data_IF_063516202693
#
_entry.id   IF_063516202693
#
_cell.length_a   1.000
_cell.length_b   1.000
_cell.length_c   1.000
_cell.angle_alpha   90.00
_cell.angle_beta   90.00
_cell.angle_gamma   90.00
#
_symmetry.space_group_name_H-M   'P 1'
#
loop_
_entity.id
_entity.type
_entity.pdbx_description
1 polymer ?
#
# COMPACT_ATOMS: atom_id res chain seq x y z
N UNK A 1 17.54 -7.16 11.10
CA UNK A 1 16.85 -8.10 10.47
C UNK A 1 15.48 -8.88 10.99
N UNK A 2 15.08 -9.37 10.18
CA UNK A 2 13.54 -10.03 10.24
C UNK A 2 12.54 -9.35 11.05
N UNK A 3 11.98 -9.47 12.35
CA UNK A 3 11.25 -9.34 13.04
C UNK A 3 11.86 -8.17 13.41
N UNK A 4 12.87 -7.69 13.67
CA UNK A 4 13.44 -7.09 14.22
C UNK A 4 13.51 -5.59 13.53
N UNK A 5 13.57 -5.26 12.01
CA UNK A 5 13.26 -4.52 11.08
C UNK A 5 11.76 -3.99 11.04
N UNK A 6 11.10 -5.05 11.29
CA UNK A 6 9.44 -4.89 11.25
C UNK A 6 8.65 -4.18 12.61
N UNK A 7 9.12 -4.17 13.92
CA UNK A 7 8.93 -3.95 14.80
C UNK A 7 10.11 -3.65 16.18
N UNK A 8 10.88 -3.48 15.72
CA UNK A 8 11.83 -2.87 16.60
C UNK A 8 11.22 -1.18 17.05
N UNK A 9 11.32 -0.85 18.07
CA UNK A 9 11.01 0.81 18.16
C UNK A 9 11.65 1.60 19.09
N UNK A 10 12.73 1.09 19.51
CA UNK A 10 14.12 1.73 20.44
C UNK A 10 13.74 1.63 22.02
N UNK A 11 12.71 0.38 22.22
CA UNK A 11 12.07 0.66 23.89
C UNK A 11 11.78 -0.12 24.04
N UNK A 12 11.70 -1.64 22.99
CA UNK A 12 11.68 -2.94 23.42
C UNK A 12 13.12 -3.77 23.14
N UNK A 13 14.43 -3.23 22.79
CA UNK A 13 15.20 -3.85 23.04
C UNK A 13 16.59 -3.16 22.54
N UNK A 14 17.54 -3.27 21.81
CA UNK A 14 18.74 -2.90 21.66
C UNK A 14 19.21 -3.46 19.99
N UNK A 15 19.54 -2.70 19.41
CA UNK A 15 20.04 -2.85 17.93
C UNK A 15 21.75 -2.66 18.13
N UNK A 16 22.14 -3.36 17.14
CA UNK A 16 23.47 -2.86 16.93
C UNK A 16 23.83 -2.70 15.80
N UNK A 17 24.02 -1.27 14.74
CA UNK A 17 24.02 -0.78 14.00
C UNK A 17 25.03 -1.71 12.95
N UNK A 18 25.22 -2.17 12.24
CA UNK A 18 25.57 -3.04 10.73
C UNK A 18 26.77 -2.01 9.93
N UNK A 19 27.95 -1.75 10.28
CA UNK A 19 28.91 -1.14 9.68
C UNK A 19 28.66 -1.15 8.32
N UNK A 20 27.66 -1.13 7.37
CA UNK A 20 27.68 -0.78 6.06
C UNK A 20 28.30 0.07 5.61
N UNK A 21 28.97 -0.36 4.38
CA UNK A 21 29.75 0.33 3.24
C UNK A 21 31.26 0.21 4.18
N UNK A 22 31.54 -0.40 4.46
CA UNK A 22 32.89 -0.74 4.67
C UNK A 22 33.54 -2.23 4.59
N UNK A 23 33.87 -2.05 3.37
CA UNK A 23 34.66 -3.49 2.86
C UNK A 23 35.93 -4.31 3.68
N UNK A 24 36.40 -3.17 4.56
CA UNK A 24 37.06 -3.92 4.88
C UNK A 24 36.56 -5.34 6.25
N UNK A 25 37.24 -6.10 6.25
CA UNK A 25 36.24 -7.24 7.07
C UNK A 25 36.57 -6.72 8.96
N UNK A 26 38.08 -6.63 8.95
CA UNK A 26 38.81 -6.29 10.48
C UNK A 26 37.87 -4.99 10.69
N UNK A 27 38.33 -4.17 9.61
CA UNK A 27 37.58 -2.43 10.02
C UNK A 27 36.36 -2.54 10.39
N UNK A 28 35.59 -3.65 9.99
CA UNK A 28 34.13 -3.65 10.04
C UNK A 28 33.49 -4.64 11.66
N UNK A 29 34.84 -5.53 11.31
CA UNK A 29 34.35 -5.92 13.28
C UNK A 29 34.81 -4.90 14.60
N UNK A 30 35.95 -4.34 14.48
CA UNK A 30 36.67 -3.11 15.28
C UNK A 30 35.18 -2.39 15.49
N UNK A 31 34.49 -1.89 14.44
CA UNK A 31 33.54 -0.95 14.46
C UNK A 31 32.03 -1.70 15.17
N UNK A 32 31.81 -2.95 14.76
CA UNK A 32 30.66 -3.24 15.63
C UNK A 32 31.23 -3.87 16.77
N UNK A 33 32.27 -4.14 17.01
CA UNK A 33 32.74 -4.27 18.49
C UNK A 33 32.82 -3.49 19.38
N UNK A 34 32.99 -2.19 19.07
CA UNK A 34 33.05 -0.76 20.12
C UNK A 34 31.58 -0.45 20.07
N UNK A 35 30.55 -0.34 19.16
CA UNK A 35 29.50 -0.32 19.24
C UNK A 35 28.49 -1.39 20.07
N UNK A 36 29.36 -2.88 20.04
CA UNK A 36 28.92 -4.00 20.96
C UNK A 36 29.21 -3.24 22.42
N UNK A 37 30.19 -2.67 22.65
CA UNK A 37 31.10 -2.59 24.02
C UNK A 37 30.24 -1.56 24.51
N UNK A 38 30.23 -0.23 24.09
CA UNK A 38 29.54 0.82 24.17
C UNK A 38 28.17 0.87 24.62
N UNK A 39 27.57 -0.19 23.54
CA UNK A 39 25.63 -0.56 23.82
C UNK A 39 25.57 -0.93 25.41
N UNK A 40 26.78 -2.52 25.76
CA UNK A 40 26.99 -2.80 27.06
C UNK A 40 26.98 -1.61 28.32
N UNK A 41 28.04 -0.87 28.30
CA UNK A 41 28.46 -0.19 29.28
C UNK A 41 27.53 1.06 29.70
N UNK A 42 26.79 1.63 28.60
CA UNK A 42 26.28 2.99 28.51
C UNK A 42 24.48 2.68 28.67
N UNK A 43 24.17 1.63 27.98
CA UNK A 43 22.96 0.99 28.07
C UNK A 43 22.48 -0.16 28.83
N UNK A 44 22.75 -1.23 28.76
CA UNK A 44 22.39 -2.33 29.01
C UNK A 44 22.50 -2.93 30.34
N UNK A 45 23.53 -2.63 30.76
CA UNK A 45 23.97 -2.75 32.72
C UNK A 45 23.61 -1.82 32.92
N UNK A 46 23.76 -0.29 32.64
CA UNK A 46 22.96 0.65 33.78
C UNK A 46 21.47 0.11 33.82
N UNK A 47 20.74 -0.36 32.74
CA UNK A 47 19.42 -0.73 32.71
C UNK A 47 19.54 -1.88 33.37
N UNK A 48 20.29 -3.21 33.48
CA UNK A 48 20.02 -3.85 34.09
C UNK A 48 20.37 -4.58 35.59
N UNK A 49 21.47 -3.38 35.70
CA UNK A 49 22.39 -3.92 37.32
C UNK A 49 21.79 -2.40 38.36
N UNK A 50 21.30 -1.42 37.80
CA UNK A 50 21.05 -0.38 38.57
C UNK A 50 19.08 -0.50 39.31
N UNK A 51 19.49 -0.66 40.62
CA UNK A 51 18.27 -1.45 41.56
C UNK A 51 18.01 0.04 42.28
N UNK A 52 16.71 -0.10 42.49
CA UNK A 52 15.90 0.77 43.47
C UNK A 52 16.02 0.32 44.95
N UNK A 53 15.37 1.11 46.24
CA UNK A 53 15.19 0.73 47.45
C UNK A 53 14.44 -0.31 47.35
N UNK A 54 13.93 -1.10 46.93
CA UNK A 54 13.31 -2.38 46.65
C UNK A 54 14.11 -3.85 46.38
N UNK A 55 15.18 -3.31 45.71
CA UNK A 55 15.87 -4.02 45.16
C UNK A 55 15.48 -4.77 43.40
N UNK A 56 15.18 -3.61 42.98
CA UNK A 56 14.55 -3.86 41.48
C UNK A 56 15.02 -2.86 40.60
N UNK A 57 14.70 -3.27 38.94
CA UNK A 57 15.73 -2.63 38.21
C UNK A 57 14.09 -1.92 37.56
N UNK A 58 14.23 -0.92 37.89
CA UNK A 58 12.95 -0.04 37.23
C UNK A 58 12.88 0.28 36.11
N UNK A 59 14.34 0.75 35.22
CA UNK A 59 14.58 0.67 33.53
C UNK A 59 14.15 -0.41 33.22
N UNK A 60 14.42 -1.40 33.51
CA UNK A 60 14.65 -3.28 32.88
C UNK A 60 12.95 -3.49 33.06
N UNK A 61 12.05 -3.07 34.04
CA UNK A 61 10.84 -3.68 34.41
C UNK A 61 10.26 -2.58 33.20
N UNK A 62 10.89 -1.31 33.00
CA UNK A 62 9.66 -0.67 32.13
C UNK A 62 9.66 -1.35 30.83
N UNK A 63 10.74 -1.95 30.28
CA UNK A 63 11.43 -1.72 28.71
C UNK A 63 10.63 -3.52 28.69
N UNK A 64 10.53 -4.31 29.66
CA UNK A 64 9.98 -5.79 29.83
C UNK A 64 7.91 -5.28 29.40
N UNK A 65 7.52 -4.37 30.30
CA UNK A 65 6.24 -4.02 30.16
C UNK A 65 5.59 -3.67 29.01
N UNK A 66 6.30 -2.44 28.71
CA UNK A 66 6.57 -2.01 27.02
C UNK A 66 6.71 -3.00 26.22
N UNK A 67 7.70 -4.08 25.88
CA UNK A 67 7.84 -4.71 25.10
C UNK A 67 6.14 -5.86 24.73
N UNK A 68 5.74 -6.47 26.50
CA UNK A 68 4.44 -6.95 26.42
C UNK A 68 3.42 -6.77 25.83
N UNK A 69 3.66 -4.81 26.25
CA UNK A 69 2.30 -4.52 25.90
C UNK A 69 2.27 -3.95 24.25
N UNK A 70 3.44 -3.85 23.62
CA UNK A 70 3.45 -3.74 22.09
C UNK A 70 3.58 -4.43 21.33
N UNK A 71 4.72 -5.65 21.45
CA UNK A 71 4.83 -6.83 20.70
C UNK A 71 3.56 -8.31 20.80
N UNK A 72 3.00 -8.22 22.50
CA UNK A 72 2.55 -9.09 22.86
C UNK A 72 1.51 -9.56 21.61
N UNK A 73 0.07 -8.55 21.57
CA UNK A 73 -0.93 -8.70 20.88
C UNK A 73 -0.20 -9.26 19.07
N UNK A 74 1.11 -8.63 18.61
CA UNK A 74 1.90 -8.78 17.40
C UNK A 74 2.08 -10.14 17.49
N UNK A 75 2.55 -10.96 18.36
CA UNK A 75 3.36 -12.43 17.96
C UNK A 75 2.46 -13.85 18.81
N UNK A 76 1.32 -13.50 18.64
CA UNK A 76 0.60 -14.76 18.77
C UNK A 76 -0.25 -15.27 17.75
N UNK A 77 0.78 -16.66 17.49
CA UNK A 77 0.00 -17.52 17.00
C UNK A 77 -1.28 -17.99 16.44
N UNK A 78 -2.20 -17.44 17.27
CA UNK A 78 -3.70 -17.64 17.46
C UNK A 78 -3.90 -16.55 16.13
N UNK A 79 -3.01 -14.99 16.70
CA UNK A 79 -3.85 -14.11 15.89
C UNK A 79 -3.47 -14.36 14.08
N UNK A 80 -2.00 -14.92 14.19
CA UNK A 80 -1.51 -15.27 12.58
C UNK A 80 -2.67 -16.32 12.00
N UNK A 81 -2.74 -17.50 12.76
CA UNK A 81 -3.94 -18.68 12.47
C UNK A 81 -5.05 -18.01 12.30
N UNK A 82 -6.08 -16.88 12.75
CA UNK A 82 -7.06 -16.33 12.49
C UNK A 82 -7.03 -15.73 10.93
N UNK A 83 -5.55 -15.07 10.93
CA UNK A 83 -5.41 -13.81 10.17
C UNK A 83 -5.38 -15.09 8.65
N UNK A 84 -4.96 -15.65 8.60
CA UNK A 84 -4.70 -16.85 7.49
C UNK A 84 -6.16 -17.38 6.77
N UNK A 85 -6.94 -17.64 8.03
CA UNK A 85 -8.10 -18.48 7.80
C UNK A 85 -9.11 -17.40 7.27
N UNK A 86 -8.99 -16.33 7.89
CA UNK A 86 -10.15 -14.76 7.58
C UNK A 86 -9.60 -14.77 6.60
N UNK A 87 -8.93 -13.98 6.21
CA UNK A 87 -8.23 -13.14 4.95
C UNK A 87 -7.29 -14.15 3.94
N UNK A 88 -7.49 -15.16 3.96
CA UNK A 88 -6.24 -16.14 2.48
C UNK A 88 -7.56 -17.31 2.33
N UNK A 89 -7.29 -18.43 3.45
CA UNK A 89 -8.00 -19.68 3.09
C UNK A 89 -9.46 -19.59 2.95
N UNK A 90 -10.21 -19.30 3.84
CA UNK A 90 -11.55 -18.58 3.30
C UNK A 90 -12.26 -18.22 1.90
N UNK A 91 -11.55 -16.93 2.42
CA UNK A 91 -12.02 -16.39 0.92
C UNK A 91 -11.64 -17.15 -0.42
N UNK A 92 -10.31 -17.85 -0.72
CA UNK A 92 -10.13 -18.97 -1.88
C UNK A 92 -10.60 -19.92 -1.19
N UNK A 93 -11.42 -20.45 -0.69
CA UNK A 93 -12.52 -21.97 -0.37
C UNK A 93 -13.36 -21.40 -1.30
N UNK A 94 -13.90 -20.06 -0.48
CA UNK A 94 -15.15 -19.29 -0.99
C UNK A 94 -15.21 -19.11 -2.87
N UNK A 95 -14.08 -18.79 -3.45
CA UNK A 95 -14.05 -18.05 -4.59
C UNK A 95 -14.02 -19.76 -5.57
N UNK A 96 -13.38 -21.06 -5.34
CA UNK A 96 -12.92 -21.81 -5.64
C UNK A 96 -14.40 -22.43 -5.80
N UNK A 97 -15.19 -22.23 -4.46
CA UNK A 97 -16.56 -22.95 -5.01
C UNK A 97 -17.90 -22.14 -5.97
N UNK A 98 -17.73 -21.34 -5.93
CA UNK A 98 -18.23 -20.40 -7.14
C UNK A 98 -17.79 -20.77 -8.43
N UNK A 99 -16.67 -20.83 -8.28
CA UNK A 99 -15.91 -21.20 -9.69
C UNK A 99 -16.70 -22.34 -10.38
N UNK A 100 -16.52 -23.30 -9.39
CA UNK A 100 -17.03 -24.88 -9.50
C UNK A 100 -18.57 -24.95 -9.95
N UNK A 101 -19.17 -24.04 -9.25
CA UNK A 101 -20.63 -23.92 -9.54
C UNK A 101 -21.33 -24.17 -10.86
N UNK A 102 -22.50 -24.82 -10.93
CA UNK A 102 -22.88 -24.73 -11.97
C UNK A 102 -22.43 -25.30 -13.36
N UNK A 103 -21.28 -26.39 -13.28
CA UNK A 103 -20.61 -26.94 -13.63
C UNK A 103 -19.58 -26.42 -14.66
N UNK A 104 -18.90 -25.88 -14.16
CA UNK A 104 -17.87 -24.62 -14.30
C UNK A 104 -18.40 -23.30 -15.48
N UNK A 105 -19.74 -22.87 -14.94
CA UNK A 105 -20.06 -21.62 -15.90
C UNK A 105 -19.03 -20.55 -15.57
N UNK A 106 -19.07 -19.87 -14.18
CA UNK A 106 -18.02 -19.11 -13.90
C UNK A 106 -16.80 -19.47 -14.68
N UNK A 107 -16.05 -20.31 -14.40
CA UNK A 107 -14.95 -20.44 -15.30
C UNK A 107 -14.64 -20.29 -16.04
N UNK A 108 -15.75 -20.62 -17.26
CA UNK A 108 -15.58 -20.70 -18.80
C UNK A 108 -15.84 -19.22 -19.24
N UNK A 109 -16.55 -18.51 -18.19
CA UNK A 109 -16.62 -17.48 -18.89
C UNK A 109 -15.74 -15.95 -18.26
N UNK A 110 -15.06 -16.33 -16.87
CA UNK A 110 -13.88 -15.60 -16.93
C UNK A 110 -12.30 -16.05 -17.65
N UNK A 111 -12.16 -17.11 -18.37
CA UNK A 111 -11.23 -18.05 -18.95
C UNK A 111 -11.65 -16.75 -20.55
N UNK A 112 -12.33 -16.79 -21.09
CA UNK A 112 -13.09 -16.32 -22.06
C UNK A 112 -12.42 -14.31 -22.02
N UNK A 113 -13.23 -13.97 -20.84
CA UNK A 113 -13.32 -12.43 -20.39
C UNK A 113 -11.30 -12.62 -20.55
N UNK A 114 -11.19 -13.43 -20.09
CA UNK A 114 -9.08 -13.20 -19.60
C UNK A 114 -8.26 -12.95 -21.16
N UNK A 115 -8.64 -13.59 -21.69
CA UNK A 115 -8.37 -13.59 -23.08
C UNK A 115 -9.01 -12.61 -24.04
N UNK A 116 -9.95 -12.28 -24.08
CA UNK A 116 -10.38 -10.87 -24.34
C UNK A 116 -9.59 -9.66 -24.11
N UNK A 117 -9.68 -9.11 -22.71
CA UNK A 117 -9.06 -8.32 -21.79
C UNK A 117 -7.33 -8.39 -22.32
N UNK A 118 -6.73 -9.25 -22.39
CA UNK A 118 -5.63 -9.18 -22.89
C UNK A 118 -4.90 -9.08 -23.57
N UNK A 119 -5.87 -9.77 -24.95
CA UNK A 119 -5.56 -9.08 -26.16
C UNK A 119 -5.73 -7.97 -26.91
N UNK A 120 -7.23 -7.07 -25.87
CA UNK A 120 -7.29 -5.56 -25.99
C UNK A 120 -6.86 -5.05 -25.37
N UNK A 121 -5.71 -5.38 -24.10
CA UNK A 121 -5.83 -4.36 -23.38
C UNK A 121 -4.49 -3.06 -23.77
N UNK A 122 -3.81 -3.49 -24.79
CA UNK A 122 -2.82 -2.68 -25.59
C UNK A 122 -3.53 -1.08 -25.87
N UNK A 123 -4.85 -1.74 -26.62
CA UNK A 123 -5.47 -0.14 -26.66
C UNK A 123 -6.44 0.74 -25.73
N UNK A 124 -6.07 0.26 -24.24
CA UNK A 124 -6.67 0.91 -23.09
C UNK A 124 -5.78 2.08 -23.03
N UNK A 125 -6.13 2.87 -22.63
CA UNK A 125 -4.95 4.46 -21.84
C UNK A 125 -5.83 5.54 -21.27
N UNK A 126 -5.12 5.72 -20.37
CA UNK A 126 -5.95 7.13 -20.26
C UNK A 126 -5.54 8.49 -21.46
N UNK A 127 -6.27 9.04 -21.49
CA UNK A 127 -5.70 9.87 -22.67
C UNK A 127 -5.66 11.36 -22.11
N UNK A 128 -6.64 11.89 -21.26
CA UNK A 128 -6.37 13.19 -19.94
C UNK A 128 -6.83 13.12 -18.75
N UNK A 129 -6.20 13.61 -17.57
CA UNK A 129 -6.97 13.35 -15.96
C UNK A 129 -7.24 15.66 -15.75
N UNK A 130 -8.35 15.40 -15.24
CA UNK A 130 -8.23 16.95 -15.02
C UNK A 130 -8.99 16.57 -13.52
N UNK A 131 -8.58 17.47 -12.42
CA UNK A 131 -9.62 17.91 -11.38
C UNK A 131 -9.50 19.06 -10.91
N UNK A 132 -11.07 19.63 -10.37
CA UNK A 132 -11.52 20.56 -9.64
C UNK A 132 -11.52 20.47 -8.37
N UNK A 133 -11.20 21.80 -7.65
CA UNK A 133 -11.69 22.02 -6.13
C UNK A 133 -9.78 21.69 -6.12
N UNK A 134 -8.96 21.26 -6.26
CA UNK A 134 -7.68 21.61 -6.46
C UNK A 134 -6.93 23.00 -6.18
N UNK A 135 -6.54 23.49 -4.93
CA UNK A 135 -5.72 24.85 -5.30
C UNK A 135 -4.63 24.26 -3.97
N UNK A 136 -3.75 25.28 -4.13
CA UNK A 136 -2.00 25.02 -3.41
C UNK A 136 -2.20 24.54 -1.97
N UNK A 137 -3.46 24.75 -1.10
CA UNK A 137 -4.00 24.38 0.02
C UNK A 137 -5.20 24.33 0.26
N UNK A 138 -5.30 23.02 0.17
CA UNK A 138 -6.85 22.71 0.14
C UNK A 138 -7.28 22.35 1.94
N UNK A 139 -8.43 22.67 2.22
CA UNK A 139 -9.44 22.68 3.05
C UNK A 139 -10.06 21.33 3.86
N UNK A 140 -10.05 21.00 4.64
CA UNK A 140 -10.97 19.30 5.07
C UNK A 140 -12.16 20.07 5.00
N UNK A 141 -13.12 19.03 4.53
CA UNK A 141 -14.71 19.13 3.79
C UNK A 141 -14.64 19.86 2.58
N UNK A 142 -13.25 20.06 1.85
CA UNK A 142 -13.73 20.34 0.43
C UNK A 142 -13.96 19.08 -0.27
N UNK A 143 -14.39 19.85 -0.84
CA UNK A 143 -14.26 18.09 -2.57
C UNK A 143 -13.54 18.46 -3.32
N UNK A 144 -12.99 17.22 -4.00
CA UNK A 144 -12.53 17.15 -4.89
C UNK A 144 -13.11 16.53 -5.95
N UNK A 145 -13.44 17.35 -7.32
CA UNK A 145 -13.55 16.36 -8.76
C UNK A 145 -12.92 16.21 -9.64
N UNK A 146 -12.55 14.07 -9.91
CA UNK A 146 -11.70 14.14 -10.49
C UNK A 146 -12.15 13.36 -11.59
N UNK A 147 -11.55 14.11 -12.71
CA UNK A 147 -12.32 13.34 -14.18
C UNK A 147 -11.09 13.11 -15.18
N UNK A 148 -11.76 11.44 -15.60
CA UNK A 148 -10.66 10.84 -16.44
C UNK A 148 -11.44 10.55 -17.64
N UNK A 149 -10.96 10.87 -18.83
CA UNK A 149 -11.08 10.38 -19.98
C UNK A 149 -10.35 9.28 -20.52
N UNK A 150 -10.65 8.47 -20.91
CA UNK A 150 -10.05 6.92 -21.25
C UNK A 150 -10.65 6.16 -22.30
N UNK A 151 -9.94 5.58 -23.16
CA UNK A 151 -9.63 5.14 -24.14
C UNK A 151 -10.14 3.32 -23.87
N UNK A 152 -11.06 2.94 -24.14
CA UNK A 152 -10.71 1.38 -23.51
C UNK A 152 -10.82 0.74 -25.17
N UNK A 153 -10.73 1.17 -25.96
CA UNK A 153 -10.36 0.44 -27.12
C UNK A 153 -11.77 -0.72 -27.35
N UNK A 154 -11.71 -2.25 -27.87
CA UNK A 154 -12.71 -2.88 -27.84
C UNK A 154 -13.62 -3.59 -26.29
N UNK A 155 -12.85 -3.20 -25.08
CA UNK A 155 -13.17 -3.10 -23.99
C UNK A 155 -14.86 -1.90 -23.13
N UNK A 156 -15.54 -2.89 -22.45
CA UNK A 156 -16.78 -1.74 -22.38
C UNK A 156 -15.98 -1.67 -20.83
N UNK A 157 -17.43 -0.39 -20.43
CA UNK A 157 -16.88 0.00 -18.64
C UNK A 157 -16.74 -1.12 -17.78
N UNK A 158 -17.55 -2.35 -17.99
CA UNK A 158 -18.27 -3.47 -17.07
C UNK A 158 -17.00 -4.49 -16.73
N UNK A 159 -15.79 -4.25 -18.04
CA UNK A 159 -14.55 -4.88 -18.39
C UNK A 159 -13.39 -4.25 -17.24
N UNK A 160 -13.79 -2.93 -16.77
CA UNK A 160 -12.86 -2.35 -16.07
C UNK A 160 -13.10 -1.98 -14.73
N UNK A 161 -11.97 -1.63 -14.06
CA UNK A 161 -12.19 -0.13 -12.88
C UNK A 161 -11.33 0.90 -13.50
N UNK A 162 -11.91 1.72 -13.80
CA UNK A 162 -11.45 3.13 -13.25
C UNK A 162 -10.82 3.66 -11.95
N UNK A 163 -10.15 3.73 -11.36
CA UNK A 163 -9.92 4.18 -9.75
C UNK A 163 -8.78 5.53 -9.81
N UNK A 164 -9.72 6.68 -9.10
CA UNK A 164 -8.91 7.60 -8.40
C UNK A 164 -7.85 6.67 -7.24
N UNK A 165 -6.79 7.42 -7.21
CA UNK A 165 -5.53 7.05 -6.17
C UNK A 165 -4.65 8.60 -5.86
N UNK A 166 -5.47 8.45 -4.36
CA UNK A 166 -5.05 9.80 -4.21
C UNK A 166 -4.65 9.74 -2.67
N UNK A 167 -3.56 10.94 -2.17
CA UNK A 167 -3.35 10.97 -0.91
C UNK A 167 -2.08 12.09 -0.22
N UNK A 168 -1.96 12.32 0.48
CA UNK A 168 -0.73 12.96 0.93
C UNK A 168 0.42 12.99 0.01
N UNK A 169 1.16 13.80 -0.30
CA UNK A 169 2.49 13.93 -0.82
C UNK A 169 3.54 13.73 0.34
N UNK A 170 5.11 13.91 -0.22
CA UNK A 170 6.18 13.71 0.74
C UNK A 170 7.02 15.09 0.07
N UNK A 171 8.35 14.94 0.12
CA UNK A 171 8.79 16.06 -0.24
C UNK A 171 9.65 15.74 -1.17
N UNK A 172 9.13 14.50 -2.00
CA UNK A 172 9.76 14.10 -3.48
C UNK A 172 8.34 13.85 -4.28
N UNK A 173 7.47 14.51 -4.08
CA UNK A 173 6.12 14.61 -4.47
C UNK A 173 5.81 13.20 -5.01
N UNK A 174 5.62 12.28 -3.63
CA UNK A 174 5.24 10.61 -3.45
C UNK A 174 4.18 10.69 -3.21
N UNK A 175 3.12 9.47 -3.93
CA UNK A 175 2.03 9.22 -2.86
C UNK A 175 2.21 8.61 -1.70
N UNK A 176 2.20 9.30 -0.49
CA UNK A 176 2.33 8.43 0.96
C UNK A 176 0.69 7.89 1.97
N UNK A 177 0.55 6.71 1.85
CA UNK A 177 -0.26 6.46 2.43
C UNK A 177 -1.83 6.18 1.45
N UNK A 178 -1.75 6.19 0.41
CA UNK A 178 -2.28 6.39 -0.94
C UNK A 178 -4.05 5.46 -0.96
N UNK A 179 -4.83 6.02 -0.75
CA UNK A 179 -6.23 5.47 -0.83
C UNK A 179 -6.71 5.38 -2.11
N UNK A 180 -7.98 4.87 -2.37
CA UNK A 180 -8.26 3.95 -4.13
C UNK A 180 -9.98 4.51 -3.87
N UNK A 181 -10.37 5.31 -4.98
CA UNK A 181 -11.96 4.91 -5.08
C UNK A 181 -11.94 4.96 -6.18
N UNK A 182 -13.36 4.30 -6.69
CA UNK A 182 -13.85 3.51 -8.01
C UNK A 182 -14.13 4.98 -8.42
N UNK A 183 -14.23 5.12 -9.74
CA UNK A 183 -14.69 6.56 -10.44
C UNK A 183 -15.94 5.73 -11.19
N UNK A 184 -17.19 6.59 -11.41
CA UNK A 184 -17.83 6.59 -12.32
C UNK A 184 -18.23 6.45 -13.86
N UNK A 185 -18.58 5.91 -14.69
CA UNK A 185 -18.41 6.38 -15.70
C UNK A 185 -19.70 7.67 -16.34
N UNK A 186 -19.23 8.06 -16.82
CA UNK A 186 -20.66 9.33 -16.56
C UNK A 186 -21.09 9.33 -18.36
N UNK A 187 -20.16 9.24 -19.13
CA UNK A 187 -20.72 9.79 -20.89
C UNK A 187 -19.23 8.82 -21.43
N UNK A 188 -19.85 8.51 -22.69
CA UNK A 188 -19.01 7.45 -24.11
C UNK A 188 -18.81 9.35 -24.89
N UNK A 189 -17.83 8.80 -25.62
CA UNK A 189 -17.58 9.73 -26.66
C UNK A 189 -16.80 8.72 -27.33
N UNK A 190 -17.03 9.36 -28.78
CA UNK A 190 -16.01 8.97 -30.07
C UNK A 190 -16.03 7.09 -30.13
N UNK A 191 -17.01 6.20 -29.58
CA UNK A 191 -17.10 5.26 -29.78
C UNK A 191 -16.73 4.14 -28.69
N UNK A 192 -14.95 4.76 -28.03
CA UNK A 192 -14.35 4.08 -27.51
C UNK A 192 -13.62 4.32 -26.43
N UNK A 193 -14.04 5.79 -26.39
CA UNK A 193 -13.97 6.72 -25.15
C UNK A 193 -14.58 6.87 -24.23
N UNK A 194 -14.44 7.14 -22.95
CA UNK A 194 -15.18 7.52 -21.78
C UNK A 194 -15.31 8.56 -20.67
N UNK A 195 -15.84 8.86 -20.40
CA UNK A 195 -15.21 10.15 -19.11
C UNK A 195 -15.89 9.46 -18.01
N UNK A 196 -14.91 9.10 -16.83
CA UNK A 196 -15.24 8.80 -15.38
C UNK A 196 -14.90 9.75 -14.85
N UNK A 197 -15.55 9.69 -13.14
CA UNK A 197 -16.06 11.02 -12.46
C UNK A 197 -15.99 10.28 -11.37
N UNK A 198 -15.16 10.74 -10.21
CA UNK A 198 -15.40 11.11 -8.68
C UNK A 198 -15.28 11.50 -8.38
N UNK A 199 -15.74 12.26 -6.85
CA UNK A 199 -16.05 13.23 -5.52
C UNK A 199 -15.45 12.51 -4.91
N UNK A 200 -14.18 13.26 -4.47
CA UNK A 200 -13.68 12.71 -3.04
C UNK A 200 -13.95 13.96 -1.95
N UNK A 201 -14.09 13.64 -0.83
CA UNK A 201 -13.99 14.60 0.00
C UNK A 201 -12.68 14.48 0.96
N UNK A 202 -11.95 15.52 1.15
CA UNK A 202 -10.97 15.98 1.68
C UNK A 202 -10.71 15.47 3.47
N UNK A 203 -10.92 14.77 3.92
CA UNK A 203 -10.70 14.39 5.26
C UNK A 203 -9.76 14.92 6.23
N UNK A 204 -8.53 15.82 5.55
CA UNK A 204 -7.29 16.21 6.39
C UNK A 204 -6.83 17.80 5.60
N UNK A 205 -6.16 18.46 6.35
CA UNK A 205 -5.59 19.58 5.34
C UNK A 205 -4.61 19.33 4.83
N UNK A 206 -4.09 20.04 4.20
CA UNK A 206 -2.26 20.05 3.76
C UNK A 206 -2.35 19.26 1.97
N UNK A 207 -0.74 19.39 1.42
CA UNK A 207 -0.68 19.20 -0.21
C UNK A 207 -1.45 17.86 -0.24
N UNK A 208 -2.38 17.51 -1.26
CA UNK A 208 -3.14 16.76 -1.74
C UNK A 208 -2.41 16.11 -3.38
N UNK A 209 -2.28 14.95 -3.40
CA UNK A 209 -1.71 14.25 -4.44
C UNK A 209 -2.79 13.11 -4.84
N UNK A 210 -2.82 13.09 -6.50
CA UNK A 210 -3.71 12.29 -7.24
C UNK A 210 -3.05 11.97 -8.31
N UNK A 211 -3.52 10.16 -8.95
CA UNK A 211 -3.83 10.18 -10.30
C UNK A 211 -4.80 8.92 -10.46
N UNK A 212 -5.06 8.55 -11.50
CA UNK A 212 -5.79 7.96 -12.15
C UNK A 212 -5.34 6.16 -12.57
N UNK A 213 -6.02 5.06 -12.55
CA UNK A 213 -5.20 3.82 -12.62
C UNK A 213 -6.76 3.27 -13.43
N UNK A 214 -5.98 2.29 -14.09
CA UNK A 214 -7.23 1.49 -14.68
C UNK A 214 -6.65 0.12 -14.67
N UNK A 215 -7.79 -0.88 -14.19
CA UNK A 215 -7.56 -2.34 -14.06
C UNK A 215 -8.82 -3.17 -14.87
N UNK A 216 -8.27 -4.11 -14.99
CA UNK A 216 -9.59 -4.66 -15.31
C UNK A 216 -10.33 -5.16 -14.56
N UNK A 217 -11.61 -5.41 -14.60
CA UNK A 217 -12.81 -6.03 -13.63
C UNK A 217 -13.80 -6.86 -13.85
N UNK A 218 -13.71 -8.16 -13.63
CA UNK A 218 -14.67 -9.36 -13.41
C UNK A 218 -15.19 -9.81 -12.41
N UNK A 219 -16.52 -10.46 -12.16
CA UNK A 219 -17.18 -10.60 -10.28
C UNK A 219 -16.19 -12.43 -10.00
N UNK A 220 -15.25 -12.91 -11.25
CA UNK A 220 -14.95 -14.03 -10.74
C UNK A 220 -13.10 -13.88 -10.72
N UNK A 221 -12.61 -12.61 -10.70
CA UNK A 221 -11.19 -12.27 -10.29
C UNK A 221 -11.23 -12.25 -8.87
N UNK A 222 -10.15 -12.99 -7.80
CA UNK A 222 -9.50 -13.10 -6.54
C UNK A 222 -9.59 -11.87 -6.04
N UNK A 223 -8.66 -11.10 -6.91
CA UNK A 223 -8.52 -9.99 -6.64
C UNK A 223 -7.82 -8.78 -7.86
N UNK A 224 -8.20 -7.34 -7.87
CA UNK A 224 -8.19 -6.86 -9.04
C UNK A 224 -6.93 -7.04 -9.80
N UNK A 225 -5.67 -7.43 -9.38
CA UNK A 225 -4.22 -7.23 -10.15
C UNK A 225 -3.93 -9.08 -10.17
N UNK A 226 -5.15 -9.82 -10.23
CA UNK A 226 -4.62 -11.02 -10.59
C UNK A 226 -4.13 -10.92 -12.46
N UNK A 227 -4.42 -10.48 -12.94
CA UNK A 227 -4.17 -10.46 -14.52
C UNK A 227 -2.36 -9.64 -14.49
N UNK A 228 -2.42 -8.36 -13.22
CA UNK A 228 -0.71 -7.93 -13.58
C UNK A 228 -0.71 -6.79 -14.57
N UNK A 229 -2.11 -6.17 -15.14
CA UNK A 229 -2.24 -5.54 -16.19
C UNK A 229 -2.69 -4.45 -15.72
N UNK A 230 -2.17 -3.07 -15.44
CA UNK A 230 -2.95 -1.82 -15.12
C UNK A 230 -2.76 -0.84 -16.47
N UNK A 231 -3.69 0.62 -16.52
CA UNK A 231 -3.11 1.89 -17.11
C UNK A 231 -2.51 2.58 -16.19
N UNK A 232 -1.72 3.44 -16.32
CA UNK A 232 -1.00 5.16 -15.42
C UNK A 232 -1.60 5.86 -16.60
N UNK A 233 -1.70 7.07 -16.26
CA UNK A 233 -1.66 8.28 -16.89
C UNK A 233 -0.10 8.83 -18.05
N UNK A 234 -0.07 8.87 -19.48
CA UNK A 234 1.54 8.83 -19.70
C UNK A 234 2.16 9.86 -19.22
N UNK A 235 3.10 10.54 -18.80
CA UNK A 235 3.80 11.34 -18.66
C UNK A 235 4.25 12.27 -19.18
N UNK A 236 3.62 12.94 -20.20
CA UNK A 236 3.84 13.94 -20.57
C UNK A 236 4.75 15.35 -20.48
N UNK A 237 5.70 15.36 -20.55
CA UNK A 237 6.70 16.61 -20.65
C UNK A 237 6.36 17.44 -20.27
N UNK A 238 5.02 18.66 -20.32
CA UNK A 238 4.60 19.42 -20.23
C UNK A 238 3.27 20.02 -19.56
N UNK A 239 2.94 18.89 -18.74
CA UNK A 239 1.66 19.00 -18.09
C UNK A 239 1.99 19.27 -16.66
N UNK A 240 2.03 20.60 -16.49
CA UNK A 240 2.38 21.54 -14.96
C UNK A 240 1.05 21.09 -13.97
N UNK A 241 0.00 20.62 -14.66
CA UNK A 241 -1.23 20.89 -13.72
C UNK A 241 -2.02 19.44 -13.72
N UNK A 242 -1.64 18.21 -13.39
CA UNK A 242 -2.27 17.13 -13.35
C UNK A 242 -1.52 15.20 -13.29
N UNK A 243 -0.68 15.24 -13.48
CA UNK A 243 0.58 14.36 -12.90
C UNK A 243 2.04 15.16 -12.68
N UNK A 244 2.06 14.96 -10.91
CA UNK A 244 2.38 14.76 -10.14
C UNK A 244 2.33 16.42 -9.96
N UNK A 245 1.98 17.05 -8.70
CA UNK A 245 2.67 18.42 -8.06
C UNK A 245 2.20 17.85 -6.83
#
# INVERSE_FOLDING_TARGET
DGWWDEWFDGENGWAISTADGVDDPDRRDDLEADALYSLIENSVAPAFYRRDDSGLPPRWLAMVKHTLRTLGPKVLASRMLREYVTRLYAPAAEAARRVEAEGFALARELGAWKSQVTQAWNSVRIDHVEADGVGDAVMQGNEVTIRAYVSLGSLGPDDVTVQAVFGRVDADDLLVGAETAAMDPVEQYDGARWLYRKVITLGRNGPFGYTVRVLPSHVGLAVPQELGLQVLPSISGGMSDGVLR
#
